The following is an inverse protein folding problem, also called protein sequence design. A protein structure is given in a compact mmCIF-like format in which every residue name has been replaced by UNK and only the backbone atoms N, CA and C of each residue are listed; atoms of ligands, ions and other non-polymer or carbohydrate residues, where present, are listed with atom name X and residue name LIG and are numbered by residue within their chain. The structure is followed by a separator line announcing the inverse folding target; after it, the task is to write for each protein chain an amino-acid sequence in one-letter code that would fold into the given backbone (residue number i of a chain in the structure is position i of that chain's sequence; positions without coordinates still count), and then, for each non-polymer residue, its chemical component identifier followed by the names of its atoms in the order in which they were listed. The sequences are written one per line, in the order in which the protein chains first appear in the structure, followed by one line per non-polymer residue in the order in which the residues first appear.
data_IF_522757306289
#
_entry.id   IF_522757306289
#
_cell.length_a   1.000
_cell.length_b   1.000
_cell.length_c   1.000
_cell.angle_alpha   90.00
_cell.angle_beta   90.00
_cell.angle_gamma   90.00
#
_symmetry.space_group_name_H-M   'P 1'
#
loop_
_entity.id
_entity.type
_entity.pdbx_description
1 polymer ?
#
# COMPACT_ATOMS: atom_id res chain seq x y z
N UNK A 1 7.64 7.21 33.19
CA UNK A 1 8.15 6.18 32.43
C UNK A 1 7.27 6.04 30.69
N UNK A 2 7.69 6.40 29.89
CA UNK A 2 6.24 6.01 28.32
C UNK A 2 7.17 4.37 27.40
N UNK A 3 6.10 3.89 27.59
CA UNK A 3 6.06 2.06 26.91
C UNK A 3 6.02 2.99 25.65
N UNK A 4 7.52 2.66 24.78
CA UNK A 4 7.98 2.34 23.47
C UNK A 4 6.71 1.07 22.40
N UNK A 5 6.04 2.06 21.84
CA UNK A 5 5.39 1.09 21.02
C UNK A 5 6.04 0.76 20.06
N UNK A 6 6.54 -0.87 20.42
CA UNK A 6 7.01 -1.12 19.23
C UNK A 6 6.49 -1.44 17.77
N UNK A 7 7.02 -0.52 16.72
CA UNK A 7 6.67 -1.09 15.08
C UNK A 7 6.66 -2.72 14.84
N UNK A 8 5.19 -3.25 14.45
CA UNK A 8 5.37 -4.66 14.24
C UNK A 8 5.89 -4.20 12.68
N UNK A 9 7.53 -4.40 12.30
CA UNK A 9 7.92 -4.58 11.34
C UNK A 9 7.06 -6.03 10.64
N UNK A 10 6.66 -5.96 9.17
CA UNK A 10 5.92 -6.04 8.27
C UNK A 10 6.55 -8.27 7.89
N UNK A 11 6.37 -8.76 8.11
CA UNK A 11 7.39 -10.31 8.11
C UNK A 11 7.42 -10.59 6.95
N UNK A 12 6.93 -10.28 6.07
CA UNK A 12 7.99 -9.67 4.43
C UNK A 12 9.61 -9.69 4.32
N UNK A 13 10.15 -9.46 4.87
CA UNK A 13 11.45 -8.71 5.25
C UNK A 13 12.43 -9.47 6.14
N UNK A 14 11.71 -10.80 6.79
CA UNK A 14 12.79 -12.02 7.64
C UNK A 14 13.65 -13.12 6.53
N UNK A 15 13.21 -12.91 5.46
CA UNK A 15 14.61 -13.51 4.56
C UNK A 15 15.41 -12.91 3.95
N UNK A 16 16.35 -13.15 4.21
CA UNK A 16 17.77 -12.46 3.72
C UNK A 16 18.11 -13.34 2.73
N UNK A 17 17.48 -14.41 2.36
CA UNK A 17 17.83 -15.05 1.15
C UNK A 17 18.41 -13.90 -0.22
N UNK A 18 19.52 -14.57 -0.33
CA UNK A 18 20.30 -13.32 -1.47
C UNK A 18 19.58 -13.21 -2.43
N UNK A 19 18.62 -12.37 -2.46
CA UNK A 19 17.67 -11.65 -3.80
C UNK A 19 18.81 -11.73 -5.17
N UNK A 20 18.26 -13.09 -6.16
CA UNK A 20 19.30 -12.82 -7.50
C UNK A 20 18.67 -11.49 -7.50
N UNK A 21 19.78 -10.82 -8.13
CA UNK A 21 19.92 -9.76 -8.60
C UNK A 21 19.14 -9.25 -10.56
N UNK A 22 19.22 -10.62 -10.46
CA UNK A 22 18.49 -10.97 -11.85
C UNK A 22 16.92 -10.99 -11.66
N UNK A 23 16.87 -11.65 -10.91
CA UNK A 23 14.97 -11.48 -10.63
C UNK A 23 14.15 -10.32 -10.45
N UNK A 24 13.04 -9.91 -10.98
CA UNK A 24 12.61 -9.07 -10.60
C UNK A 24 12.28 -8.38 -8.98
N UNK A 25 12.21 -9.28 -8.09
CA UNK A 25 12.51 -9.10 -6.61
C UNK A 25 13.78 -7.84 -6.69
N UNK A 26 14.84 -7.85 -7.43
CA UNK A 26 16.59 -7.24 -7.10
C UNK A 26 15.57 -6.33 -7.41
N UNK A 27 14.93 -5.62 -8.00
CA UNK A 27 14.60 -4.55 -8.79
C UNK A 27 13.65 -3.96 -8.12
N UNK A 28 12.93 -3.79 -7.39
CA UNK A 28 11.69 -3.66 -6.53
C UNK A 28 12.13 -3.11 -4.80
N UNK A 29 11.15 -2.18 -4.90
CA UNK A 29 11.20 -1.32 -3.71
C UNK A 29 10.44 -2.04 -2.76
N UNK A 30 10.59 -2.24 -1.80
CA UNK A 30 9.59 -2.07 -0.39
C UNK A 30 9.09 -1.09 -0.11
N UNK A 31 9.35 0.10 -0.26
CA UNK A 31 8.69 1.52 0.16
C UNK A 31 7.16 1.89 -0.74
N UNK A 32 6.39 0.50 -1.02
CA UNK A 32 5.22 0.98 -1.21
C UNK A 32 3.85 0.82 0.16
N UNK A 33 2.77 1.72 -0.49
CA UNK A 33 1.64 1.97 0.44
C UNK A 33 0.77 0.80 0.42
N UNK A 34 0.26 0.22 1.12
CA UNK A 34 -0.89 -0.70 0.98
C UNK A 34 -2.13 -0.09 1.54
N UNK A 35 -3.29 -0.46 0.98
CA UNK A 35 -4.50 -0.07 1.88
C UNK A 35 -5.78 -1.28 1.86
N UNK A 36 -6.15 -1.89 2.47
CA UNK A 36 -7.61 -2.60 3.02
C UNK A 36 -8.42 -2.39 1.88
N UNK A 37 -9.00 -3.61 1.16
CA UNK A 37 -10.40 -2.71 0.46
C UNK A 37 -11.56 -2.30 0.93
N UNK A 38 -11.76 -2.35 2.21
CA UNK A 38 -12.77 -1.38 2.93
C UNK A 38 -12.35 -0.42 4.04
N UNK A 39 -11.49 -0.15 3.61
CA UNK A 39 -11.15 1.18 4.31
C UNK A 39 -11.70 2.33 3.70
N UNK A 40 -12.50 3.32 4.36
CA UNK A 40 -13.27 4.48 3.67
C UNK A 40 -11.85 5.67 3.28
N UNK A 41 -12.42 6.38 1.95
CA UNK A 41 -11.72 7.01 1.34
C UNK A 41 -11.23 8.41 2.41
N UNK A 42 -11.54 8.58 2.92
CA UNK A 42 -11.27 9.52 3.99
C UNK A 42 -10.22 9.23 4.67
N UNK A 43 -10.27 7.85 5.52
CA UNK A 43 -9.10 6.71 6.34
C UNK A 43 -8.25 6.89 5.31
N UNK A 44 -7.91 7.00 3.91
CA UNK A 44 -7.29 6.54 3.17
C UNK A 44 -6.35 7.37 2.49
N UNK A 45 -7.04 8.81 3.13
CA UNK A 45 -6.36 9.98 2.48
C UNK A 45 -4.93 10.10 3.74
N UNK A 46 -5.58 10.31 4.87
CA UNK A 46 -4.90 10.66 6.26
C UNK A 46 -3.52 9.18 6.03
N UNK A 47 -4.22 8.28 6.01
CA UNK A 47 -3.32 7.50 5.98
C UNK A 47 -1.68 7.25 5.29
N UNK A 48 -2.03 8.02 3.84
CA UNK A 48 -1.27 8.06 2.57
C UNK A 48 -0.67 9.44 3.02
N UNK A 49 -1.04 10.42 3.39
CA UNK A 49 -0.44 10.97 4.26
C UNK A 49 0.88 10.68 5.05
N UNK A 50 0.12 10.21 6.35
CA UNK A 50 1.06 9.70 7.22
C UNK A 50 1.84 8.76 7.11
N UNK A 51 2.02 8.04 5.56
CA UNK A 51 2.99 6.96 5.20
C UNK A 51 3.96 7.21 4.14
N UNK A 52 4.21 8.91 3.87
CA UNK A 52 4.83 9.48 3.53
C UNK A 52 6.08 9.73 3.66
N UNK A 53 7.39 9.58 3.43
CA UNK A 53 8.57 9.41 4.28
C UNK A 53 9.39 10.55 3.54
N UNK A 54 8.86 11.00 2.49
CA UNK A 54 9.65 12.71 1.90
C UNK A 54 8.62 13.08 1.32
N UNK A 55 9.00 14.05 0.64
CA UNK A 55 7.20 14.99 -0.41
C UNK A 55 7.34 14.44 -1.36
N UNK A 56 7.66 13.34 -1.94
CA UNK A 56 6.98 12.31 -2.99
C UNK A 56 6.12 11.84 -2.44
N UNK A 57 4.82 11.62 -3.67
CA UNK A 57 4.11 11.36 -3.71
C UNK A 57 3.78 10.18 -4.49
N UNK A 58 3.28 8.71 -4.09
CA UNK A 58 3.34 7.36 -5.22
C UNK A 58 2.37 8.03 -5.96
N UNK A 59 2.33 7.15 -7.34
CA UNK A 59 1.21 7.43 -8.11
C UNK A 59 0.16 6.22 -7.88
N UNK A 60 0.37 5.41 -7.17
CA UNK A 60 -0.43 4.43 -7.15
C UNK A 60 -0.29 3.72 -5.34
N UNK A 61 -1.61 3.71 -4.92
CA UNK A 61 -1.49 2.59 -3.66
C UNK A 61 -2.16 1.57 -3.98
N UNK A 62 -1.67 0.06 -3.38
CA UNK A 62 -2.13 -1.40 -3.36
C UNK A 62 -3.44 -1.99 -2.56
N UNK A 63 -4.00 -1.81 -2.91
CA UNK A 63 -5.36 -2.67 -2.47
C UNK A 63 -5.20 -4.04 -2.47
N UNK A 64 -5.32 -4.14 -0.78
CA UNK A 64 -4.93 -5.87 -0.15
C UNK A 64 -5.89 -6.27 0.28
N UNK A 65 -6.38 -7.62 0.53
CA UNK A 65 -7.34 -8.45 1.37
C UNK A 65 -6.23 -8.60 2.56
N UNK A 66 -7.07 -8.79 3.45
CA UNK A 66 -6.70 -8.88 5.29
C UNK A 66 -5.50 -9.95 5.35
N UNK A 67 -5.26 -10.87 3.95
CA UNK A 67 -4.61 -11.82 4.37
C UNK A 67 -3.01 -11.13 3.55
N UNK A 68 -2.92 -9.69 3.33
CA UNK A 68 -2.09 -9.02 2.76
C UNK A 68 -1.73 -9.79 1.31
N UNK A 69 -2.75 -10.44 0.31
CA UNK A 69 -2.60 -10.32 -1.07
C UNK A 69 -3.19 -9.24 -1.55
N UNK A 70 -2.54 -9.32 -3.01
CA UNK A 70 -3.26 -7.79 -3.97
C UNK A 70 -3.98 -8.12 -4.65
N UNK A 71 -4.80 -7.22 -4.55
CA UNK A 71 -6.43 -7.39 -4.82
C UNK A 71 -6.46 -6.67 -6.07
N UNK A 72 -5.81 -5.70 -6.33
CA UNK A 72 -5.87 -4.41 -7.45
C UNK A 72 -4.77 -3.39 -6.55
N UNK A 73 -5.07 -1.98 -7.52
CA UNK A 73 -4.47 -0.65 -7.49
C UNK A 73 -5.35 0.27 -7.27
N UNK A 74 -5.10 1.50 -6.98
CA UNK A 74 -6.05 2.59 -6.93
C UNK A 74 -5.06 3.80 -7.13
N UNK A 75 -5.05 4.63 -8.24
CA UNK A 75 -4.70 5.84 -8.54
C UNK A 75 -4.82 6.69 -7.20
N UNK A 76 -3.60 7.46 -7.05
CA UNK A 76 -3.56 8.20 -6.11
C UNK A 76 -4.45 9.75 -6.04
N UNK A 77 -4.22 9.78 -7.52
CA UNK A 77 -4.86 11.15 -8.45
C UNK A 77 -6.56 10.65 -7.89
N UNK A 78 -7.67 9.64 -8.07
CA UNK A 78 -8.72 9.03 -8.10
C UNK A 78 -9.14 9.28 -6.57
N UNK A 79 -7.97 9.05 -5.44
CA UNK A 79 -8.46 8.58 -4.64
C UNK A 79 -8.00 10.39 -3.51
N UNK A 80 -7.75 10.80 -4.16
CA UNK A 80 -7.45 12.46 -3.84
C UNK A 80 -8.59 13.30 -3.98
N UNK A 81 -9.45 13.04 -5.34
CA UNK A 81 -10.06 13.72 -5.95
C UNK A 81 -11.48 12.54 -5.73
N UNK A 82 -11.67 12.45 -4.72
CA UNK A 82 -13.44 11.55 -4.96
C UNK A 82 -14.26 12.08 -3.75
N UNK A 83 -14.94 12.87 -4.05
CA UNK A 83 -15.97 13.17 -3.33
C UNK A 83 -16.66 12.53 -1.87
N UNK A 84 -16.67 11.27 -2.80
CA UNK A 84 -17.45 10.21 -1.36
C UNK A 84 -16.60 9.86 -0.28
N UNK A 85 -16.46 10.42 0.37
CA UNK A 85 -15.61 10.32 1.90
C UNK A 85 -15.95 8.83 2.35
N UNK A 86 -16.89 9.01 2.72
CA UNK A 86 -17.35 7.05 3.32
C UNK A 86 -17.14 6.13 2.19
N UNK A 87 -17.39 5.85 1.02
CA UNK A 87 -16.97 5.11 0.27
C UNK A 87 -15.54 4.44 0.73
N UNK A 88 -15.64 2.71 0.31
CA UNK A 88 -14.65 2.04 0.10
C UNK A 88 -14.11 1.99 -1.11
N UNK A 89 -12.54 2.29 -0.85
CA UNK A 89 -11.39 2.44 -1.89
C UNK A 89 -11.52 1.13 -2.45
N UNK A 90 -11.92 -0.24 -2.51
CA UNK A 90 -12.23 -1.51 -2.97
C UNK A 90 -13.09 -0.97 -3.82
N UNK A 91 -13.91 -0.39 -4.41
CA UNK A 91 -15.00 0.12 -5.19
C UNK A 91 -14.44 0.95 -6.36
N UNK A 92 -13.37 1.85 -5.84
CA UNK A 92 -12.45 2.57 -7.02
C UNK A 92 -11.43 1.71 -7.05
N UNK A 93 -10.90 0.59 -7.11
CA UNK A 93 -9.50 -0.23 -7.57
C UNK A 93 -9.77 -0.17 -9.29
N UNK A 94 -8.78 -0.53 -9.78
CA UNK A 94 -8.24 -1.04 -11.03
C UNK A 94 -7.97 -2.39 -10.50
N UNK A 95 -8.52 -3.42 -10.73
CA UNK A 95 -8.03 -4.84 -10.75
C UNK A 95 -6.35 -5.11 -11.43
N UNK A 96 -5.93 -5.92 -11.01
CA UNK A 96 -4.77 -5.87 -11.29
C UNK A 96 -4.31 -7.24 -12.29
N UNK A 97 -4.72 -7.04 -13.61
CA UNK A 97 -4.18 -8.01 -14.58
C UNK A 97 -2.98 -7.85 -15.21
N UNK A 98 -1.97 -8.48 -13.94
CA UNK A 98 -0.58 -8.86 -14.40
C UNK A 98 -0.88 -10.18 -14.39
N UNK A 99 -0.29 -10.44 -16.05
CA UNK A 99 0.10 -11.92 -16.22
C UNK A 99 1.41 -11.97 -16.87
N UNK A 100 2.52 -12.01 -16.08
CA UNK A 100 3.86 -12.57 -16.42
C UNK A 100 4.21 -13.96 -16.77
#
# INVERSE_FOLDING_TARGET
MIKSHQYSSSPALNATETLDETSVAGYMNADFITVPATMTVNHAREYLLSQLKTDEIPTRVFITADDYHLRGTLSVKKLLQCEEQDKAVGVMMDYSYFQV
#
